data_IF_254247694785
#
_entry.id   IF_254247694785
#
_cell.length_a   1.000
_cell.length_b   1.000
_cell.length_c   1.000
_cell.angle_alpha   90.00
_cell.angle_beta   90.00
_cell.angle_gamma   90.00
#
_symmetry.space_group_name_H-M   'P 1'
#
loop_
_entity.id
_entity.type
_entity.pdbx_description
1 polymer ?
#
# COMPACT_ATOMS: atom_id res chain seq x y z
N UNK A 1 5.55 -19.52 11.42
CA UNK A 1 4.28 -20.35 10.43
C UNK A 1 3.60 -19.04 10.87
N UNK A 2 2.55 -19.11 9.64
CA UNK A 2 0.93 -18.30 9.32
C UNK A 2 0.15 -18.94 10.24
N UNK A 3 -0.15 -18.85 11.11
CA UNK A 3 -1.79 -19.23 11.69
C UNK A 3 -2.60 -19.61 10.74
N UNK A 4 -3.06 -21.48 10.35
CA UNK A 4 -4.36 -21.25 9.27
C UNK A 4 -5.69 -20.45 9.61
N UNK A 5 -5.78 -19.51 9.08
CA UNK A 5 -7.30 -19.38 9.75
C UNK A 5 -8.76 -20.48 8.98
N UNK A 6 -9.42 -20.48 9.56
CA UNK A 6 -10.79 -21.57 8.97
C UNK A 6 -11.16 -20.73 7.63
N UNK A 7 -11.34 -21.38 6.85
CA UNK A 7 -12.21 -21.24 5.90
C UNK A 7 -13.69 -21.21 5.86
N UNK A 8 -14.66 -20.50 4.94
CA UNK A 8 -14.24 -19.34 4.46
C UNK A 8 -14.15 -18.20 4.99
N UNK A 9 -13.84 -17.40 4.98
CA UNK A 9 -13.69 -15.73 5.53
C UNK A 9 -14.67 -15.09 4.54
N UNK A 10 -15.62 -14.83 5.45
CA UNK A 10 -16.99 -13.56 4.67
C UNK A 10 -16.30 -12.00 4.56
N UNK A 11 -15.94 -11.40 3.21
CA UNK A 11 -15.54 -10.27 2.93
C UNK A 11 -16.58 -9.40 2.91
N UNK A 12 -16.63 -8.50 3.16
CA UNK A 12 -17.53 -7.00 2.49
C UNK A 12 -16.77 -5.88 2.16
N UNK A 13 -17.42 -5.27 1.64
CA UNK A 13 -16.66 -4.02 1.26
C UNK A 13 -17.44 -2.51 1.87
N UNK A 14 -16.47 -1.69 2.53
CA UNK A 14 -17.31 -0.36 3.00
C UNK A 14 -17.65 0.62 1.81
N UNK A 15 -18.34 1.63 2.36
CA UNK A 15 -18.43 3.06 1.20
C UNK A 15 -16.55 3.25 0.96
N UNK A 16 -16.29 3.52 -0.26
CA UNK A 16 -15.40 3.35 -0.83
C UNK A 16 -14.25 2.40 -1.23
N UNK A 17 -14.67 1.56 -0.88
CA UNK A 17 -14.19 -0.31 -1.43
C UNK A 17 -13.37 -0.52 -0.66
N UNK A 18 -12.84 0.06 0.42
CA UNK A 18 -11.84 -0.73 1.50
C UNK A 18 -12.27 -2.07 2.05
N UNK A 19 -11.82 -3.41 1.94
CA UNK A 19 -12.74 -4.85 2.21
C UNK A 19 -12.63 -4.81 4.07
N UNK A 20 -13.45 -5.32 4.49
CA UNK A 20 -13.42 -5.62 6.05
C UNK A 20 -14.14 -7.03 5.91
N UNK A 21 -13.49 -7.42 7.00
CA UNK A 21 -13.99 -9.10 7.77
C UNK A 21 -15.15 -8.95 8.52
N UNK A 22 -16.57 -9.40 8.16
CA UNK A 22 -17.64 -9.10 9.32
C UNK A 22 -17.25 -9.91 10.31
N UNK A 23 -16.55 -11.23 10.47
CA UNK A 23 -16.28 -12.22 11.72
C UNK A 23 -15.33 -11.91 12.05
N UNK A 24 -14.81 -10.79 11.81
CA UNK A 24 -13.29 -10.83 12.19
C UNK A 24 -12.70 -9.05 12.79
N UNK A 25 -13.84 -8.26 12.80
CA UNK A 25 -14.04 -6.61 12.87
C UNK A 25 -12.50 -5.91 13.31
N UNK A 26 -12.14 -6.73 14.21
CA UNK A 26 -10.95 -6.42 14.88
C UNK A 26 -9.60 -6.76 14.04
N UNK A 27 -9.78 -7.35 12.77
CA UNK A 27 -8.72 -7.58 11.98
C UNK A 27 -8.68 -6.84 10.33
N UNK A 28 -8.16 -5.67 10.38
CA UNK A 28 -8.27 -5.01 9.48
C UNK A 28 -7.24 -5.63 8.09
N UNK A 29 -7.94 -5.30 6.93
CA UNK A 29 -7.32 -5.89 5.78
C UNK A 29 -6.65 -5.27 4.23
N UNK A 30 -6.19 -5.07 3.89
CA UNK A 30 -5.57 -4.51 2.60
C UNK A 30 -5.49 -5.68 1.37
N UNK A 31 -5.94 -5.14 0.21
CA UNK A 31 -5.58 -5.91 -0.85
C UNK A 31 -4.85 -5.39 -2.17
N UNK A 32 -3.76 -5.49 -2.98
CA UNK A 32 -3.52 -5.16 -4.39
C UNK A 32 -3.06 -6.33 -4.72
N UNK A 33 -2.62 -6.03 -6.32
CA UNK A 33 -2.58 -6.99 -7.37
C UNK A 33 -1.91 -6.12 -8.58
N UNK A 34 -0.87 -6.73 -9.00
CA UNK A 34 -0.02 -6.34 -10.77
C UNK A 34 0.82 -7.73 -11.03
N UNK A 35 0.29 -7.67 -11.85
CA UNK A 35 1.14 -8.69 -13.16
C UNK A 35 0.77 -9.95 -12.90
N UNK A 36 -0.76 -10.32 -12.08
CA UNK A 36 -0.64 -11.48 -11.39
C UNK A 36 -0.62 -12.03 -10.37
N UNK A 37 0.03 -11.19 -9.57
CA UNK A 37 0.48 -11.70 -8.34
C UNK A 37 -0.63 -10.24 -7.84
N UNK A 38 -0.98 -10.99 -6.32
CA UNK A 38 -1.66 -10.58 -5.48
C UNK A 38 -1.08 -10.47 -4.09
N UNK A 39 -1.01 -9.69 -3.12
CA UNK A 39 -0.83 -8.99 -1.81
C UNK A 39 -1.82 -9.06 -0.88
N UNK A 40 -1.90 -9.11 0.35
CA UNK A 40 -2.66 -8.93 1.50
C UNK A 40 -2.14 -8.79 2.35
N UNK A 41 -2.31 -7.49 2.87
CA UNK A 41 -1.82 -6.86 4.34
C UNK A 41 -3.12 -6.92 5.20
N UNK A 42 -3.12 -7.62 6.48
CA UNK A 42 -3.36 -8.47 7.66
C UNK A 42 -2.66 -7.08 8.49
N UNK A 43 -3.71 -6.86 9.79
CA UNK A 43 -3.24 -6.50 10.60
C UNK A 43 -4.42 -5.74 11.95
N UNK A 44 -4.02 -5.61 13.19
CA UNK A 44 -4.79 -5.19 14.00
C UNK A 44 -5.50 -3.71 14.16
N UNK A 45 -4.46 -3.16 13.21
CA UNK A 45 -4.57 -1.62 13.16
C UNK A 45 -4.90 -1.38 12.03
N UNK A 46 -5.72 -0.02 11.04
CA UNK A 46 -6.01 0.12 9.51
C UNK A 46 -4.82 -0.23 8.72
N UNK A 47 -4.88 -0.64 8.02
CA UNK A 47 -4.00 -0.89 6.95
C UNK A 47 -3.96 -0.84 5.67
N UNK A 48 -2.98 0.17 4.92
CA UNK A 48 -2.97 -0.04 3.49
C UNK A 48 -1.75 -0.90 2.57
N UNK A 49 -1.96 -1.52 1.63
CA UNK A 49 -1.07 -2.16 0.84
C UNK A 49 -0.80 -1.77 -0.48
N UNK A 50 0.32 -1.71 -1.20
CA UNK A 50 0.19 -1.38 -2.39
C UNK A 50 1.31 -2.24 -3.27
N UNK A 51 1.13 -2.81 -4.26
CA UNK A 51 2.34 -2.96 -5.40
C UNK A 51 2.12 -3.23 -6.86
N UNK A 52 3.00 -2.87 -7.27
CA UNK A 52 3.38 -2.08 -8.83
C UNK A 52 4.11 -2.93 -9.45
N UNK A 53 3.71 -3.50 -10.44
CA UNK A 53 5.16 -3.74 -11.46
C UNK A 53 5.30 -2.82 -12.40
N UNK A 54 6.88 -2.76 -12.72
CA UNK A 54 7.65 -1.92 -13.51
C UNK A 54 6.49 -2.18 -15.01
N UNK A 55 6.30 -0.77 -15.29
CA UNK A 55 5.54 -0.71 -16.91
C UNK A 55 5.64 0.53 -17.30
N UNK A 56 5.41 0.70 -18.53
CA UNK A 56 5.32 1.89 -19.11
C UNK A 56 4.05 2.77 -18.59
N UNK A 57 4.92 4.23 -18.36
CA UNK A 57 4.06 4.73 -17.59
C UNK A 57 3.29 6.08 -18.45
N UNK A 58 2.04 6.38 -18.40
CA UNK A 58 1.69 7.13 -19.35
C UNK A 58 1.62 8.66 -19.39
N UNK A 59 2.39 9.35 -20.10
CA UNK A 59 2.77 10.56 -20.69
C UNK A 59 1.45 11.69 -19.57
N UNK A 60 2.28 12.35 -18.82
CA UNK A 60 1.85 13.32 -17.58
C UNK A 60 1.04 13.05 -16.10
N UNK A 61 0.96 11.78 -16.39
CA UNK A 61 0.67 10.95 -15.24
C UNK A 61 1.58 11.69 -13.88
N UNK A 62 2.93 11.86 -13.84
CA UNK A 62 3.38 12.23 -12.20
C UNK A 62 3.23 13.88 -12.49
N UNK A 63 2.75 14.67 -13.42
CA UNK A 63 2.71 15.76 -13.65
C UNK A 63 0.54 16.12 -12.99
N UNK A 64 0.26 15.28 -13.38
CA UNK A 64 -0.98 15.10 -12.30
C UNK A 64 -1.52 15.07 -10.84
N UNK A 65 -0.31 14.08 -10.34
CA UNK A 65 -0.43 13.14 -9.09
C UNK A 65 0.82 13.42 -7.94
N UNK A 66 1.55 14.09 -8.57
CA UNK A 66 3.04 14.15 -8.27
C UNK A 66 3.49 15.17 -7.50
N UNK A 67 3.73 15.55 -6.18
CA UNK A 67 4.35 16.97 -5.83
C UNK A 67 5.04 17.87 -6.58
N UNK A 68 5.55 18.82 -6.97
CA UNK A 68 6.72 19.42 -6.91
C UNK A 68 8.16 18.92 -7.14
N UNK A 69 8.65 18.17 -6.15
CA UNK A 69 9.55 17.57 -5.26
C UNK A 69 9.97 16.44 -5.55
N UNK A 70 8.35 15.62 -5.73
CA UNK A 70 8.48 14.17 -6.05
C UNK A 70 8.71 14.14 -7.54
N UNK A 71 7.97 15.47 -8.47
CA UNK A 71 8.34 15.18 -10.03
C UNK A 71 9.71 15.58 -10.48
N UNK A 72 10.65 16.61 -9.24
CA UNK A 72 12.34 16.79 -9.59
C UNK A 72 12.62 15.48 -8.75
N UNK A 73 12.10 14.70 -7.90
CA UNK A 73 12.80 13.27 -7.52
C UNK A 73 12.45 12.32 -9.10
N UNK A 74 11.84 12.44 -9.67
CA UNK A 74 11.42 11.23 -11.16
C UNK A 74 12.37 12.04 -12.05
N UNK A 75 12.68 13.15 -12.52
CA UNK A 75 13.14 14.21 -13.25
C UNK A 75 14.98 13.62 -12.69
N UNK A 76 15.55 13.07 -11.87
CA UNK A 76 16.49 12.61 -11.66
C UNK A 76 16.65 10.90 -11.48
N UNK A 77 15.71 10.12 -10.86
CA UNK A 77 15.36 9.01 -11.19
C UNK A 77 13.34 8.54 -11.60
N UNK A 78 14.39 8.45 -12.62
CA UNK A 78 12.89 7.61 -13.21
C UNK A 78 11.89 6.47 -12.77
N UNK A 79 12.59 5.30 -12.07
CA UNK A 79 12.74 4.42 -11.58
C UNK A 79 11.84 4.28 -10.17
N UNK A 80 12.24 5.65 -9.23
CA UNK A 80 11.31 5.96 -8.11
C UNK A 80 9.63 6.29 -8.46
N UNK A 81 9.18 6.16 -9.68
CA UNK A 81 7.93 5.90 -10.06
C UNK A 81 7.43 5.25 -9.02
N UNK A 82 7.38 3.89 -9.48
CA UNK A 82 6.25 2.97 -8.53
C UNK A 82 6.26 2.85 -6.82
N UNK A 83 7.68 3.02 -6.63
CA UNK A 83 7.95 3.44 -5.35
C UNK A 83 6.88 4.88 -4.80
N UNK A 84 7.08 5.91 -5.45
CA UNK A 84 5.81 6.94 -5.02
C UNK A 84 4.21 6.44 -5.08
N UNK A 85 3.99 5.72 -6.18
CA UNK A 85 3.08 5.36 -6.18
C UNK A 85 2.33 4.37 -5.25
N UNK A 86 3.29 3.10 -5.29
CA UNK A 86 2.86 2.43 -3.99
C UNK A 86 2.21 3.13 -2.72
N UNK A 87 3.51 3.96 -2.34
CA UNK A 87 3.31 4.42 -1.10
C UNK A 87 2.18 5.33 -0.84
N UNK A 88 1.63 6.10 -1.95
CA UNK A 88 0.93 7.12 -1.93
C UNK A 88 0.00 6.00 -1.71
N UNK A 89 -0.95 5.24 -2.84
CA UNK A 89 -2.05 4.13 -2.88
C UNK A 89 -1.72 3.35 -1.43
N UNK A 90 -0.75 2.91 -1.03
CA UNK A 90 -1.10 2.41 0.51
C UNK A 90 -1.71 3.32 1.42
N UNK A 91 -1.34 4.14 1.49
CA UNK A 91 -2.13 5.44 2.33
C UNK A 91 -3.32 5.46 2.50
N UNK A 92 -3.66 5.51 1.04
CA UNK A 92 -5.10 6.37 0.73
C UNK A 92 -6.33 4.16 0.85
N UNK A 93 -5.50 3.40 0.89
CA UNK A 93 -6.35 2.27 0.93
C UNK A 93 -6.28 2.11 2.39
N UNK A 94 -5.49 2.47 3.08
CA UNK A 94 -5.19 2.64 4.83
C UNK A 94 -6.25 3.31 5.24
N UNK A 95 -6.41 4.61 4.99
CA UNK A 95 -7.88 5.30 4.72
C UNK A 95 -9.09 5.31 4.26
N UNK A 96 -9.07 4.12 3.35
CA UNK A 96 -9.80 3.89 2.47
C UNK A 96 -11.15 4.78 2.07
N UNK A 97 -10.56 5.99 1.68
CA UNK A 97 -10.90 7.67 0.40
C UNK A 97 -11.01 7.19 -0.73
N UNK A 98 -10.61 6.28 -1.27
CA UNK A 98 -10.22 6.04 -3.06
C UNK A 98 -9.24 6.87 -3.32
N UNK A 99 -8.49 6.46 -4.37
CA UNK A 99 -7.74 7.28 -5.42
C UNK A 99 -7.95 8.01 -5.95
N UNK A 100 -8.87 8.58 -5.93
CA UNK A 100 -9.25 10.06 -7.05
C UNK A 100 -9.33 11.25 -5.86
N UNK A 101 -9.78 11.26 -4.30
CA UNK A 101 -9.93 11.84 -3.56
C UNK A 101 -8.64 12.65 -3.01
N UNK A 102 -7.73 11.98 -2.94
CA UNK A 102 -6.32 12.12 -2.00
C UNK A 102 -4.96 12.10 -3.04
N UNK A 103 -4.58 11.25 -4.11
CA UNK A 103 -3.18 11.19 -4.64
C UNK A 103 -2.18 12.71 -4.27
N UNK A 104 -2.87 13.62 -4.61
CA UNK A 104 -2.50 14.78 -4.48
C UNK A 104 -2.28 15.53 -2.92
N UNK A 105 -3.00 14.67 -2.00
CA UNK A 105 -2.79 14.65 -0.71
C UNK A 105 -1.58 14.37 0.10
N UNK A 106 -0.94 13.19 -0.79
CA UNK A 106 -0.51 12.07 -0.14
C UNK A 106 1.11 12.92 -0.48
N UNK A 107 2.00 13.21 0.20
CA UNK A 107 3.73 13.36 -0.22
C UNK A 107 4.37 13.22 0.42
N UNK A 108 4.99 12.08 -0.27
CA UNK A 108 6.18 10.67 0.11
C UNK A 108 7.84 11.63 -0.23
N UNK A 109 8.31 11.75 0.85
CA UNK A 109 10.17 10.97 0.31
C UNK A 109 10.21 9.46 0.46
N UNK A 110 11.27 8.81 -0.68
CA UNK A 110 11.76 7.83 -0.40
C UNK A 110 13.37 7.52 0.14
N UNK A 111 13.74 8.76 1.25
CA UNK A 111 15.08 8.77 1.63
C UNK A 111 15.09 9.49 2.79
N UNK A 112 15.35 9.07 3.80
CA UNK A 112 16.53 7.58 4.04
C UNK A 112 15.73 6.54 3.48
N UNK A 113 14.49 6.62 4.37
CA UNK A 113 12.91 5.37 4.42
C UNK A 113 11.82 6.02 3.50
N UNK A 114 11.06 5.24 2.95
CA UNK A 114 9.62 6.23 2.61
C UNK A 114 8.63 6.23 3.73
N UNK A 115 8.45 7.57 3.90
CA UNK A 115 7.66 8.11 4.48
C UNK A 115 7.08 9.56 4.33
N UNK A 116 6.11 9.82 4.62
CA UNK A 116 4.96 11.22 4.62
C UNK A 116 5.88 12.56 5.36
N UNK A 117 5.77 13.62 4.56
CA UNK A 117 6.59 14.81 4.71
C UNK A 117 5.68 15.31 5.06
N UNK A 118 4.09 15.28 5.35
CA UNK A 118 3.43 15.64 6.36
C UNK A 118 1.87 14.80 6.51
N UNK A 119 1.12 15.09 7.28
CA UNK A 119 -0.23 15.08 7.43
C UNK A 119 -0.83 14.88 5.96
N UNK A 120 -1.56 13.39 6.08
CA UNK A 120 -2.77 13.24 5.20
C UNK A 120 -3.98 13.88 5.81
N UNK A 121 -5.32 14.43 5.80
CA UNK A 121 -6.35 14.62 6.04
C UNK A 121 -5.99 14.60 7.93
N UNK A 122 -5.08 15.58 8.14
CA UNK A 122 -5.27 15.76 9.87
C UNK A 122 -4.34 14.34 10.50
N UNK A 123 -3.87 13.53 9.80
CA UNK A 123 -3.20 12.75 10.74
C UNK A 123 -1.82 11.87 9.87
N UNK A 124 -0.78 11.15 10.73
CA UNK A 124 0.47 10.50 9.88
C UNK A 124 -0.07 9.63 9.87
N UNK A 125 0.96 8.99 8.93
CA UNK A 125 0.87 7.60 8.43
C UNK A 125 2.35 7.08 8.06
N UNK A 126 2.53 5.98 8.93
CA UNK A 126 3.83 5.25 8.73
C UNK A 126 3.44 4.26 7.88
N UNK A 127 5.11 4.58 6.50
CA UNK A 127 5.19 3.37 5.72
C UNK A 127 6.14 2.52 6.00
N UNK A 128 6.10 1.22 5.36
CA UNK A 128 7.64 0.66 5.01
C UNK A 128 7.17 -0.71 3.96
N UNK A 129 8.07 -0.44 3.53
CA UNK A 129 8.88 -1.31 2.25
C UNK A 129 9.03 -2.70 2.55
N UNK A 130 7.91 -3.47 2.11
CA UNK A 130 8.24 -4.83 2.00
C UNK A 130 8.95 -5.39 0.79
N UNK A 131 9.73 -6.30 0.99
CA UNK A 131 10.29 -7.35 0.24
C UNK A 131 9.64 -8.45 0.50
N UNK A 132 9.28 -8.95 -1.22
CA UNK A 132 8.95 -9.84 -1.27
C UNK A 132 9.79 -10.93 -2.51
N UNK A 133 9.25 -12.34 -2.51
CA UNK A 133 9.80 -13.03 -3.21
C UNK A 133 10.10 -12.62 -4.99
N UNK A 134 11.78 -12.84 -5.37
CA UNK A 134 11.70 -12.43 -6.85
C UNK A 134 12.23 -11.07 -7.17
N UNK A 135 12.67 -10.56 -5.58
CA UNK A 135 13.09 -9.41 -6.34
C UNK A 135 11.87 -8.07 -5.68
N UNK A 136 11.27 -8.78 -5.73
CA UNK A 136 9.70 -7.52 -5.41
C UNK A 136 9.50 -6.79 -4.46
N UNK A 137 8.60 -5.36 -4.77
CA UNK A 137 8.45 -5.26 -2.85
C UNK A 137 6.73 -4.77 -3.41
N UNK A 138 6.73 -4.52 -1.97
CA UNK A 138 4.92 -3.85 -1.68
C UNK A 138 5.17 -2.81 -0.91
N UNK A 139 4.78 -1.93 -0.67
CA UNK A 139 4.12 -0.77 0.01
C UNK A 139 3.11 -1.10 1.09
N UNK A 140 3.43 -0.60 2.43
CA UNK A 140 2.42 -0.95 3.51
C UNK A 140 2.14 0.17 4.44
N UNK A 141 0.82 0.74 4.46
CA UNK A 141 0.70 1.96 5.54
C UNK A 141 0.24 1.68 7.12
N UNK A 142 0.17 1.83 7.94
CA UNK A 142 -0.59 2.23 9.15
C UNK A 142 -0.66 3.33 10.02
N UNK A 143 -1.69 3.54 10.58
CA UNK A 143 -1.81 4.96 11.44
C UNK A 143 -0.46 5.00 12.18
N UNK A 144 -0.45 6.41 12.75
CA UNK A 144 1.13 6.66 13.30
C UNK A 144 2.15 7.63 12.55
N UNK A 145 3.37 7.39 13.34
CA UNK A 145 4.50 8.06 12.73
C UNK A 145 5.72 6.63 12.54
N UNK A 146 5.40 5.80 13.38
CA UNK A 146 6.29 4.11 13.42
C UNK A 146 5.82 3.25 12.46
N UNK A 147 7.18 3.18 11.57
CA UNK A 147 6.87 1.79 10.78
C UNK A 147 6.87 0.36 11.16
N UNK A 148 5.73 0.10 10.86
CA UNK A 148 5.20 -1.28 11.20
C UNK A 148 6.43 -2.40 11.02
N UNK A 149 6.49 -3.14 12.05
CA UNK A 149 7.23 -4.65 11.82
C UNK A 149 6.25 -5.49 10.83
N UNK A 150 6.65 -6.06 9.86
CA UNK A 150 6.95 -6.67 8.74
C UNK A 150 6.79 -8.35 8.76
N UNK A 151 6.22 -9.33 8.59
CA UNK A 151 5.91 -10.56 8.41
C UNK A 151 5.60 -10.76 7.02
N UNK A 152 6.31 -11.22 6.06
CA UNK A 152 6.09 -11.59 4.48
C UNK A 152 5.98 -13.19 4.45
N UNK A 153 4.21 -13.74 4.25
CA UNK A 153 3.99 -15.09 4.03
C UNK A 153 3.49 -15.40 2.59
N UNK A 154 4.93 -15.77 1.98
CA UNK A 154 4.39 -16.46 0.82
C UNK A 154 3.45 -17.53 1.03
N UNK A 155 2.10 -17.33 -0.08
CA UNK A 155 0.99 -18.48 -0.48
C UNK A 155 1.08 -18.81 -1.57
N UNK A 156 1.07 -20.48 -2.21
CA UNK A 156 0.94 -21.18 -2.87
C UNK A 156 -0.21 -22.16 -2.95
N UNK A 157 -0.66 -22.28 -4.01
CA UNK A 157 -1.98 -23.34 -4.13
C UNK A 157 -1.35 -24.41 -3.49
N UNK A 158 -0.66 -24.90 -3.09
CA UNK A 158 -0.80 -26.14 -1.75
C UNK A 158 -1.35 -25.47 -0.77
N UNK A 159 -1.11 -23.99 -0.21
CA UNK A 159 -1.17 -23.39 1.26
C UNK A 159 -3.21 -23.54 1.22
N UNK A 160 -3.96 -23.56 -0.11
CA UNK A 160 -5.63 -23.80 0.16
C UNK A 160 -6.14 -25.44 -0.11
N UNK A 161 -5.15 -26.08 -0.05
CA UNK A 161 -5.82 -27.81 -0.29
C UNK A 161 -5.89 -28.13 0.48
#
# INVERSE_FOLDING_TARGET
ACPGAPMPLRRASAPGGKPWLPDHPALHISLSHSGGIVVCAAAAVPVGVDIELPRPVRPGLAARWFSPDEQALLARDPTAFFDLWMAKEAVLKEIGCGLAAGLRQVHVSLTPAPHLEAPVFGSMHALARAGLPGGLAAMVSVPGDTPPSLQVCPLTPANFL
#
